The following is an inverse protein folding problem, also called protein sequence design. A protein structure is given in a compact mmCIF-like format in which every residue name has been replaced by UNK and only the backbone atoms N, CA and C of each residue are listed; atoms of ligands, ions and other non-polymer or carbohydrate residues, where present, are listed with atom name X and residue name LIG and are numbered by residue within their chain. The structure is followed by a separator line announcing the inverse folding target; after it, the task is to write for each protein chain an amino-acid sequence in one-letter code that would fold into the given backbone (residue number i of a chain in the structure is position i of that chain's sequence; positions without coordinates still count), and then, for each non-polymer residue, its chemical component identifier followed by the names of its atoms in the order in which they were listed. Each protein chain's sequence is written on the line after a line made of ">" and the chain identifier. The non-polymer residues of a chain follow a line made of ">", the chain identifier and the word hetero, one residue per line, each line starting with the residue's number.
data_IF_718946436934
#
_entry.id   IF_718946436934
#
_cell.length_a   1.000
_cell.length_b   1.000
_cell.length_c   1.000
_cell.angle_alpha   90.00
_cell.angle_beta   90.00
_cell.angle_gamma   90.00
#
_symmetry.space_group_name_H-M   'P 1'
#
loop_
_entity.id
_entity.type
_entity.pdbx_description
1 polymer ?
#
# COMPACT_ATOMS: atom_id res chain seq x y z
N UNK A 1 44.78 -29.65 -44.32
CA UNK A 1 43.28 -29.36 -44.49
C UNK A 1 43.13 -29.61 -43.12
N UNK A 2 42.10 -28.61 -43.03
CA UNK A 2 41.33 -29.33 -41.18
C UNK A 2 39.82 -28.82 -41.39
N UNK A 3 39.30 -30.26 -41.13
CA UNK A 3 37.49 -30.54 -41.77
C UNK A 3 37.18 -29.26 -40.81
N UNK A 4 35.59 -29.02 -41.27
CA UNK A 4 34.97 -27.97 -40.67
C UNK A 4 33.97 -28.80 -39.34
N UNK A 5 33.91 -28.27 -38.22
CA UNK A 5 33.61 -28.82 -37.13
C UNK A 5 31.82 -28.70 -37.94
N UNK A 6 31.16 -29.70 -37.60
CA UNK A 6 29.25 -29.68 -37.81
C UNK A 6 28.76 -29.03 -36.87
N UNK A 7 28.45 -27.93 -36.79
CA UNK A 7 27.91 -27.10 -35.71
C UNK A 7 26.73 -27.88 -35.49
N UNK A 8 26.21 -28.51 -34.37
CA UNK A 8 25.14 -29.56 -34.17
C UNK A 8 23.79 -28.55 -34.00
N UNK A 9 22.75 -29.00 -34.73
CA UNK A 9 21.48 -27.99 -34.80
C UNK A 9 20.88 -28.22 -33.47
N UNK A 10 20.18 -27.49 -32.82
CA UNK A 10 19.46 -27.71 -31.67
C UNK A 10 18.51 -28.80 -31.88
N UNK A 11 17.93 -29.77 -30.91
CA UNK A 11 17.37 -30.66 -31.34
C UNK A 11 16.24 -30.17 -31.10
N UNK A 12 14.54 -30.08 -31.95
CA UNK A 12 13.44 -29.18 -32.29
C UNK A 12 12.65 -29.42 -30.94
N UNK A 13 12.84 -30.12 -29.70
CA UNK A 13 12.14 -29.82 -28.59
C UNK A 13 12.66 -29.06 -27.43
N UNK A 14 14.02 -29.02 -27.98
CA UNK A 14 15.07 -27.89 -26.71
C UNK A 14 14.75 -26.54 -26.95
N UNK A 15 14.23 -26.49 -28.75
CA UNK A 15 14.08 -25.06 -28.73
C UNK A 15 12.45 -24.76 -28.34
N UNK A 16 11.44 -25.77 -28.52
CA UNK A 16 10.42 -25.54 -27.89
C UNK A 16 10.05 -25.19 -26.48
N UNK A 17 10.86 -26.16 -25.75
CA UNK A 17 10.77 -25.66 -24.67
C UNK A 17 11.51 -24.60 -23.77
N UNK A 18 12.30 -23.94 -24.76
CA UNK A 18 12.75 -22.62 -24.50
C UNK A 18 11.97 -21.10 -24.63
N UNK A 19 11.47 -21.60 -25.77
CA UNK A 19 10.88 -20.51 -26.31
C UNK A 19 9.15 -20.31 -25.35
N UNK A 20 8.89 -21.36 -25.07
CA UNK A 20 7.69 -21.17 -23.85
C UNK A 20 8.16 -20.88 -22.53
N UNK A 21 9.44 -21.14 -21.82
CA UNK A 21 10.00 -20.94 -20.90
C UNK A 21 10.37 -19.02 -21.06
N UNK A 22 10.25 -18.61 -22.29
CA UNK A 22 10.81 -17.41 -22.35
C UNK A 22 9.56 -16.41 -22.20
N UNK A 23 8.19 -17.09 -23.10
CA UNK A 23 6.99 -16.67 -22.62
C UNK A 23 6.22 -16.41 -21.64
N UNK A 24 6.60 -17.60 -20.69
CA UNK A 24 6.04 -17.76 -18.89
C UNK A 24 7.10 -17.11 -18.86
N UNK A 25 7.77 -16.88 -18.52
CA UNK A 25 8.69 -15.60 -18.09
C UNK A 25 8.78 -13.94 -18.61
N UNK A 26 8.01 -13.90 -19.65
CA UNK A 26 7.33 -12.47 -19.80
C UNK A 26 6.36 -12.40 -19.41
N UNK A 27 5.20 -13.47 -19.44
CA UNK A 27 4.08 -13.06 -18.60
C UNK A 27 4.42 -12.96 -17.10
N UNK A 28 5.20 -13.19 -16.38
CA UNK A 28 5.17 -13.60 -15.12
C UNK A 28 5.92 -12.36 -14.33
N UNK A 29 6.39 -11.49 -15.44
CA UNK A 29 7.41 -10.42 -15.34
C UNK A 29 6.16 -9.25 -15.68
N UNK A 30 5.42 -9.02 -16.68
CA UNK A 30 4.01 -8.49 -16.91
C UNK A 30 3.19 -8.10 -15.71
N UNK A 31 2.97 -9.33 -15.05
CA UNK A 31 2.09 -9.50 -13.86
C UNK A 31 2.65 -8.76 -12.47
N UNK A 32 3.97 -9.12 -12.37
CA UNK A 32 4.36 -8.72 -11.58
C UNK A 32 4.57 -6.85 -11.75
N UNK A 33 4.85 -6.45 -12.86
CA UNK A 33 4.46 -4.91 -12.93
C UNK A 33 3.25 -4.59 -13.09
N UNK A 34 2.33 -5.18 -13.39
CA UNK A 34 0.73 -4.94 -12.83
C UNK A 34 0.54 -4.77 -11.35
N UNK A 35 1.05 -5.60 -11.04
CA UNK A 35 0.74 -6.02 -9.31
C UNK A 35 1.62 -4.49 -8.54
N UNK A 36 2.82 -4.00 -9.43
CA UNK A 36 3.36 -3.07 -8.99
C UNK A 36 2.77 -1.79 -8.89
N UNK A 37 2.27 -1.46 -10.43
CA UNK A 37 1.77 -0.43 -10.94
C UNK A 37 0.51 -0.55 -10.04
N UNK A 38 -0.47 -1.27 -9.41
CA UNK A 38 -2.04 -1.25 -8.87
C UNK A 38 -1.78 -0.75 -7.14
N UNK A 39 -0.64 -1.21 -6.61
CA UNK A 39 0.12 -0.92 -5.30
C UNK A 39 0.39 0.51 -5.72
N UNK A 40 1.10 0.88 -6.35
CA UNK A 40 1.56 2.52 -6.83
C UNK A 40 -0.04 3.29 -6.82
N UNK A 41 -0.86 3.00 -7.81
CA UNK A 41 -2.00 3.56 -8.21
C UNK A 41 -2.88 3.42 -6.27
N UNK A 42 -2.61 2.54 -5.64
CA UNK A 42 -3.39 2.56 -4.77
C UNK A 42 -2.84 3.82 -3.46
N UNK A 43 -1.78 3.61 -3.27
CA UNK A 43 -0.99 4.38 -2.31
C UNK A 43 -0.63 6.12 -2.59
N UNK A 44 -0.84 5.86 -4.00
CA UNK A 44 -0.94 7.24 -4.11
C UNK A 44 -2.53 8.34 -4.32
N UNK A 45 -3.45 7.16 -3.89
CA UNK A 45 -4.56 7.89 -3.05
C UNK A 45 -4.72 8.14 -1.75
N UNK A 46 -3.71 7.29 -1.21
CA UNK A 46 -3.15 7.96 0.23
C UNK A 46 -2.26 9.41 0.64
N UNK A 47 -1.82 9.93 -0.63
CA UNK A 47 -0.96 10.99 -0.90
C UNK A 47 0.41 10.49 -0.67
N UNK A 48 1.13 9.61 -1.05
CA UNK A 48 2.48 9.69 -1.49
C UNK A 48 2.38 9.45 -2.99
N UNK A 49 3.89 9.34 -3.56
CA UNK A 49 3.93 9.30 -4.88
C UNK A 49 3.44 7.53 -5.41
N UNK A 50 3.30 7.31 -6.60
CA UNK A 50 2.88 6.11 -7.29
C UNK A 50 3.99 5.55 -7.14
N UNK A 51 5.18 6.02 -7.46
CA UNK A 51 6.61 5.25 -7.84
C UNK A 51 6.90 4.70 -6.09
N UNK A 52 6.45 5.45 -5.11
CA UNK A 52 6.89 4.64 -3.53
C UNK A 52 6.14 3.17 -3.86
N UNK A 53 4.68 3.18 -3.82
CA UNK A 53 4.25 1.85 -4.11
C UNK A 53 4.89 0.90 -5.06
N UNK A 54 5.12 1.46 -6.29
CA UNK A 54 5.97 0.69 -7.24
C UNK A 54 7.24 0.29 -6.87
N UNK A 55 7.95 1.08 -6.58
CA UNK A 55 9.67 0.46 -6.11
C UNK A 55 9.34 -0.79 -4.49
N UNK A 56 8.67 0.09 -3.96
CA UNK A 56 8.65 -0.78 -2.21
C UNK A 56 8.03 -1.93 -2.64
N UNK A 57 6.56 -2.43 -3.40
CA UNK A 57 5.73 -3.94 -4.04
C UNK A 57 7.13 -4.67 -4.65
N UNK A 58 7.83 -3.88 -5.23
CA UNK A 58 8.99 -4.90 -6.02
C UNK A 58 9.94 -5.10 -5.06
N UNK A 59 10.66 -4.47 -4.56
CA UNK A 59 11.43 -4.70 -3.52
C UNK A 59 10.51 -6.01 -2.64
N UNK A 60 9.29 -6.33 -1.89
CA UNK A 60 8.60 -6.54 -1.12
C UNK A 60 8.26 -8.18 -1.44
N UNK A 61 8.02 -8.14 -2.88
CA UNK A 61 7.97 -9.57 -3.83
C UNK A 61 9.06 -9.99 -3.91
N UNK A 62 10.15 -9.33 -4.44
CA UNK A 62 11.72 -9.79 -4.57
C UNK A 62 12.39 -10.86 -3.46
N UNK A 63 13.02 -12.29 -4.18
CA UNK A 63 13.43 -13.38 -3.31
C UNK A 63 14.47 -12.79 -2.33
N UNK A 64 15.47 -11.98 -3.13
CA UNK A 64 16.67 -11.30 -3.27
C UNK A 64 16.60 -10.01 -2.96
N UNK A 65 17.78 -9.42 -2.09
CA UNK A 65 17.75 -7.86 -1.78
C UNK A 65 18.02 -6.99 -3.44
N UNK A 66 17.24 -5.97 -3.95
CA UNK A 66 17.17 -5.25 -4.87
C UNK A 66 18.25 -4.07 -5.00
N UNK A 67 19.38 -4.36 -5.77
CA UNK A 67 20.19 -2.68 -5.76
C UNK A 67 19.06 -1.53 -6.55
N UNK A 68 19.35 -0.35 -6.50
CA UNK A 68 18.97 0.57 -7.54
C UNK A 68 19.07 0.91 -8.63
N UNK A 69 20.05 -0.17 -9.44
CA UNK A 69 19.81 -0.66 -10.68
C UNK A 69 18.71 -1.73 -11.23
N UNK A 70 19.28 -2.85 -10.37
CA UNK A 70 17.95 -3.48 -10.70
C UNK A 70 16.56 -3.04 -10.99
N UNK A 71 15.95 -2.59 -9.69
CA UNK A 71 15.02 -1.44 -9.27
C UNK A 71 14.47 -1.01 -10.60
N UNK A 72 15.84 0.00 -10.80
CA UNK A 72 15.08 0.83 -12.44
C UNK A 72 15.09 -0.23 -13.58
N UNK A 73 15.81 -0.86 -13.48
CA UNK A 73 15.70 -2.17 -14.80
C UNK A 73 14.52 -3.00 -15.42
N UNK A 74 14.35 -2.93 -13.80
CA UNK A 74 12.75 -3.94 -13.95
C UNK A 74 11.51 -3.43 -13.85
N UNK A 75 11.72 -2.07 -13.58
CA UNK A 75 10.51 -1.08 -13.91
C UNK A 75 10.09 -0.49 -14.43
N UNK A 76 11.82 -0.44 -15.40
CA UNK A 76 11.66 0.50 -16.46
C UNK A 76 11.80 2.33 -16.50
N UNK A 77 12.29 2.70 -15.41
CA UNK A 77 11.97 3.96 -15.32
C UNK A 77 13.60 4.38 -14.61
N UNK A 78 13.85 5.67 -14.32
CA UNK A 78 15.06 6.15 -14.49
C UNK A 78 15.94 6.04 -12.96
N UNK A 79 16.96 5.92 -12.97
CA UNK A 79 18.00 5.42 -11.69
C UNK A 79 17.88 6.67 -10.35
N UNK A 80 17.78 7.71 -11.13
CA UNK A 80 17.20 8.95 -10.61
C UNK A 80 16.05 8.94 -9.54
N UNK A 81 14.43 8.22 -10.55
CA UNK A 81 13.70 8.02 -10.10
C UNK A 81 13.93 7.30 -8.64
N UNK A 82 13.99 6.22 -8.99
CA UNK A 82 14.22 5.23 -7.79
C UNK A 82 15.13 5.52 -6.74
N UNK A 83 15.92 6.61 -6.82
CA UNK A 83 16.95 7.28 -5.90
C UNK A 83 16.42 7.53 -5.07
N UNK A 84 15.66 8.42 -5.40
CA UNK A 84 14.57 9.57 -4.74
C UNK A 84 13.96 8.73 -3.88
N UNK A 85 12.91 7.91 -4.54
CA UNK A 85 12.40 7.04 -3.91
C UNK A 85 12.85 6.15 -2.94
N UNK A 86 13.78 5.56 -3.10
CA UNK A 86 14.26 4.77 -2.11
C UNK A 86 14.82 5.47 -0.91
N UNK A 87 14.97 6.70 -1.00
CA UNK A 87 15.84 7.59 0.09
C UNK A 87 14.32 8.11 0.84
N UNK A 88 13.07 8.53 0.21
CA UNK A 88 11.48 9.20 0.88
C UNK A 88 11.45 7.57 1.38
N UNK A 89 11.19 6.18 0.94
CA UNK A 89 10.94 4.91 1.97
C UNK A 89 11.80 4.67 2.85
N UNK A 90 12.82 5.03 2.66
CA UNK A 90 13.76 4.55 3.56
C UNK A 90 13.87 6.02 5.05
N UNK A 91 13.04 7.07 4.61
CA UNK A 91 12.52 7.74 5.81
C UNK A 91 11.70 7.75 6.46
N UNK A 92 10.50 6.80 5.38
CA UNK A 92 9.32 6.70 6.39
C UNK A 92 9.39 5.18 6.91
N UNK A 93 10.67 4.41 7.01
CA UNK A 93 11.20 2.93 7.16
C UNK A 93 10.50 1.79 6.49
N UNK A 94 10.30 2.27 5.49
CA UNK A 94 9.57 0.93 4.12
C UNK A 94 10.78 0.16 3.85
N UNK A 95 11.93 1.16 3.68
CA UNK A 95 12.90 0.20 3.20
C UNK A 95 14.11 0.19 3.79
N UNK A 96 15.06 -0.75 3.93
CA UNK A 96 16.40 -0.43 4.67
C UNK A 96 17.30 -1.27 3.72
N UNK A 97 18.75 -0.29 3.33
CA UNK A 97 20.11 -1.10 3.05
C UNK A 97 20.32 -2.61 4.08
N UNK A 98 20.73 -3.45 3.29
CA UNK A 98 21.65 -4.70 4.05
C UNK A 98 22.93 -4.69 4.35
N UNK A 99 23.41 -3.21 4.20
CA UNK A 99 24.40 -3.31 4.24
C UNK A 99 24.78 -1.35 4.22
N UNK A 100 25.86 -0.67 5.60
CA UNK A 100 26.56 0.58 5.19
C UNK A 100 27.15 1.22 4.06
N UNK A 101 26.46 0.69 2.72
CA UNK A 101 27.34 1.40 1.82
C UNK A 101 26.57 1.57 0.62
N UNK A 102 27.02 2.49 -0.27
CA UNK A 102 26.05 3.20 -1.16
C UNK A 102 25.55 2.75 -2.36
N UNK A 103 26.21 1.58 -2.42
CA UNK A 103 25.47 0.34 -3.43
C UNK A 103 25.13 -0.39 -2.66
N UNK A 104 24.76 -0.96 -1.15
CA UNK A 104 24.10 -1.90 -0.55
C UNK A 104 22.62 -2.21 -1.60
N UNK A 105 22.23 -3.65 -1.71
CA UNK A 105 20.59 -3.55 -2.30
C UNK A 105 20.05 -3.25 -1.10
N UNK A 106 18.91 -3.34 -1.34
CA UNK A 106 17.48 -3.00 -0.30
C UNK A 106 16.61 -4.41 -0.20
N UNK A 107 16.36 -3.83 1.01
CA UNK A 107 15.04 -5.11 1.15
C UNK A 107 13.73 -4.23 1.69
N UNK A 108 12.78 -4.63 1.61
CA UNK A 108 11.52 -4.00 2.53
C UNK A 108 10.85 -4.17 3.31
N UNK A 109 10.61 -3.09 4.43
CA UNK A 109 10.19 -3.63 6.03
C UNK A 109 8.71 -3.96 5.40
N UNK A 110 8.69 -5.34 6.23
CA UNK A 110 7.01 -5.56 5.99
C UNK A 110 6.22 -5.12 6.83
N UNK A 111 6.70 -4.85 8.27
CA UNK A 111 5.66 -4.00 9.08
C UNK A 111 5.49 -2.61 8.77
N UNK A 112 4.34 -2.67 7.78
CA UNK A 112 4.24 -1.22 7.13
C UNK A 112 3.39 -0.42 8.35
N UNK A 113 2.71 -0.91 9.26
CA UNK A 113 1.66 -0.62 10.78
C UNK A 113 2.12 1.17 10.98
N UNK A 114 3.29 1.58 11.62
CA UNK A 114 3.79 2.52 11.79
C UNK A 114 3.47 3.77 10.63
N UNK A 115 3.69 3.02 9.39
CA UNK A 115 3.60 4.34 8.75
C UNK A 115 2.15 4.62 8.41
N UNK A 116 1.24 3.72 8.35
CA UNK A 116 -0.05 3.34 8.11
C UNK A 116 -0.82 4.82 9.34
N UNK A 117 -0.50 4.11 10.20
CA UNK A 117 -0.66 4.60 12.04
C UNK A 117 -0.50 6.44 11.90
N UNK A 118 1.03 6.24 11.14
CA UNK A 118 1.25 8.06 11.41
C UNK A 118 0.20 8.74 10.56
N UNK A 119 0.16 8.21 8.79
CA UNK A 119 -1.07 8.62 8.32
C UNK A 119 -2.28 9.22 8.69
N UNK A 120 -2.78 7.90 9.20
CA UNK A 120 -4.09 7.81 10.14
C UNK A 120 -3.94 9.23 11.20
N UNK A 121 -3.02 9.08 12.00
CA UNK A 121 -3.35 10.38 12.73
C UNK A 121 -2.94 11.88 12.53
N UNK A 122 -1.80 11.79 11.74
CA UNK A 122 -1.34 13.16 11.14
C UNK A 122 -2.36 13.75 9.72
N UNK A 123 -3.33 13.02 9.08
CA UNK A 123 -3.86 13.49 7.96
C UNK A 123 -5.33 13.42 8.30
N UNK A 124 -5.89 12.20 8.04
CA UNK A 124 -7.02 11.76 8.34
C UNK A 124 -7.69 11.85 9.74
N UNK A 125 -7.04 11.63 10.58
CA UNK A 125 -7.94 12.32 12.06
C UNK A 125 -8.22 13.66 12.33
N UNK A 126 -7.06 14.25 11.52
CA UNK A 126 -6.79 15.88 11.68
C UNK A 126 -7.61 16.54 10.89
N UNK A 127 -8.50 15.81 9.25
CA UNK A 127 -9.24 16.32 8.49
C UNK A 127 -11.11 16.00 8.81
N UNK A 128 -10.70 15.09 9.58
CA UNK A 128 -11.93 14.88 9.81
C UNK A 128 -12.27 15.98 11.44
N UNK A 129 -11.58 15.97 12.36
CA UNK A 129 -11.81 16.81 13.44
C UNK A 129 -11.99 18.30 12.98
N UNK A 130 -11.39 18.90 12.36
CA UNK A 130 -11.31 19.91 11.77
C UNK A 130 -12.58 20.22 10.77
N UNK A 131 -13.65 19.24 10.26
CA UNK A 131 -14.52 19.24 9.93
C UNK A 131 -15.53 19.21 10.71
N UNK A 132 -15.62 18.60 11.70
CA UNK A 132 -16.46 18.26 12.89
C UNK A 132 -16.50 19.84 13.71
N UNK A 133 -15.53 20.06 14.02
CA UNK A 133 -15.08 21.78 14.73
C UNK A 133 -15.54 23.23 13.74
N UNK A 134 -16.22 22.72 12.74
CA UNK A 134 -16.52 23.86 11.71
C UNK A 134 -18.14 23.51 11.40
N UNK A 135 -18.66 22.33 11.65
CA UNK A 135 -19.90 21.99 12.02
C UNK A 135 -20.39 22.00 13.22
N UNK A 136 -19.70 22.27 14.12
CA UNK A 136 -20.11 22.71 15.41
C UNK A 136 -20.13 23.85 15.65
N UNK A 137 -19.37 24.88 15.54
CA UNK A 137 -19.39 26.25 15.39
C UNK A 137 -20.79 26.39 14.33
N UNK A 138 -20.98 25.97 13.40
CA UNK A 138 -22.11 26.14 12.66
C UNK A 138 -23.59 25.70 13.18
N UNK A 139 -23.25 24.42 13.93
CA UNK A 139 -24.54 24.36 14.53
C UNK A 139 -24.60 25.72 15.38
N UNK A 140 -24.10 25.75 16.73
CA UNK A 140 -24.22 26.66 17.65
C UNK A 140 -24.19 28.26 16.76
N UNK A 141 -24.25 28.79 15.77
CA UNK A 141 -24.62 29.73 15.02
C UNK A 141 -26.15 30.02 14.65
N UNK A 142 -26.34 28.85 14.11
CA UNK A 142 -27.93 28.23 13.54
C UNK A 142 -29.01 27.78 15.05
N UNK A 143 -28.84 27.52 15.97
CA UNK A 143 -28.70 27.83 17.11
C UNK A 143 -29.35 29.04 18.18
N UNK A 144 -28.35 29.41 17.66
CA UNK A 144 -28.69 31.23 18.03
C UNK A 144 -29.56 32.19 17.29
N UNK A 145 -29.71 31.27 15.81
CA UNK A 145 -30.61 32.30 14.81
C UNK A 145 -31.49 31.24 14.24
N UNK A 146 -32.55 31.09 14.94
CA UNK A 146 -33.74 29.56 14.55
C UNK A 146 -34.23 29.94 13.31
N UNK A 147 -34.56 31.51 13.08
CA UNK A 147 -35.46 31.70 11.52
C UNK A 147 -34.53 31.69 10.49
N UNK A 148 -33.17 31.64 10.52
CA UNK A 148 -32.46 31.19 9.35
C UNK A 148 -33.27 29.94 8.61
N UNK A 149 -31.89 30.03 7.36
CA UNK A 149 -32.44 29.25 6.54
C UNK A 149 -31.88 27.58 7.25
N UNK A 150 -31.16 27.42 7.69
CA UNK A 150 -30.45 26.42 7.73
C UNK A 150 -31.13 25.49 9.24
N UNK A 151 -30.71 24.08 8.56
CA UNK A 151 -31.56 23.37 9.50
C UNK A 151 -30.26 22.69 10.69
N UNK A 152 -30.94 22.79 12.24
CA UNK A 152 -30.25 22.32 13.20
C UNK A 152 -30.06 20.90 13.38
N UNK A 153 -30.92 20.32 12.52
CA UNK A 153 -31.40 19.02 13.29
C UNK A 153 -30.44 18.17 11.74
N UNK A 154 -30.60 19.00 11.08
CA UNK A 154 -29.36 17.99 9.58
C UNK A 154 -28.14 18.83 9.92
N UNK A 155 -27.79 19.44 10.50
CA UNK A 155 -25.90 19.94 11.23
C UNK A 155 -25.88 18.80 12.56
N UNK A 156 -26.50 18.53 13.43
CA UNK A 156 -26.68 17.48 14.41
C UNK A 156 -26.04 16.09 13.89
N UNK A 157 -26.85 15.70 13.04
CA UNK A 157 -26.81 14.39 12.00
C UNK A 157 -25.24 14.47 11.42
N UNK A 158 -25.04 15.53 10.99
CA UNK A 158 -23.48 15.64 10.02
C UNK A 158 -22.43 15.68 11.08
N UNK A 159 -22.24 16.51 12.35
CA UNK A 159 -21.91 15.99 13.10
C UNK A 159 -21.33 14.55 13.93
N UNK A 160 -23.14 14.18 14.26
CA UNK A 160 -23.11 12.48 14.97
C UNK A 160 -21.98 11.79 13.82
N UNK A 161 -22.74 11.76 12.50
CA UNK A 161 -21.34 11.44 11.11
C UNK A 161 -20.22 11.57 11.23
N UNK A 162 -19.41 12.96 11.76
CA UNK A 162 -17.97 13.15 12.12
C UNK A 162 -17.61 12.25 13.46
N UNK A 163 -18.53 12.33 14.39
CA UNK A 163 -17.81 11.67 15.46
C UNK A 163 -17.71 10.02 15.48
N UNK A 164 -18.64 9.18 14.58
CA UNK A 164 -18.58 8.07 14.68
C UNK A 164 -17.61 7.50 13.59
N UNK A 165 -16.88 8.59 12.41
CA UNK A 165 -15.75 8.66 11.57
C UNK A 165 -14.41 9.10 11.83
N UNK A 166 -14.85 9.58 13.43
CA UNK A 166 -13.60 10.13 14.20
C UNK A 166 -13.13 8.52 15.21
N UNK A 167 -14.67 8.21 15.81
CA UNK A 167 -14.56 6.61 16.41
C UNK A 167 -13.56 5.68 15.48
N UNK A 168 -14.04 5.32 14.41
CA UNK A 168 -13.55 4.35 13.58
C UNK A 168 -11.85 4.26 13.00
N UNK A 169 -11.86 5.58 12.54
CA UNK A 169 -10.12 6.29 12.71
C UNK A 169 -9.34 5.99 14.28
N UNK A 170 -9.56 5.80 14.92
CA UNK A 170 -9.53 5.98 16.57
C UNK A 170 -9.00 4.45 16.55
N UNK A 171 -10.05 3.60 16.21
CA UNK A 171 -10.20 1.89 16.57
C UNK A 171 -9.20 1.60 15.57
N UNK A 172 -8.96 2.44 14.27
CA UNK A 172 -7.95 1.76 13.18
C UNK A 172 -6.64 1.90 13.87
N UNK A 173 -6.42 3.02 14.38
CA UNK A 173 -5.22 3.62 15.10
C UNK A 173 -5.15 2.72 15.93
N UNK A 174 -5.57 1.94 17.14
CA UNK A 174 -5.33 1.24 17.72
C UNK A 174 -4.96 -0.24 17.62
N UNK A 175 -5.47 -0.27 16.17
CA UNK A 175 -5.41 -2.02 15.80
C UNK A 175 -3.70 -1.85 15.44
N UNK A 176 -3.18 -2.77 16.33
CA UNK A 176 -1.96 -3.44 15.47
C UNK A 176 -2.07 -4.79 15.13
N UNK A 177 -1.76 -4.89 13.87
CA UNK A 177 -1.52 -5.84 12.44
C UNK A 177 -0.40 -6.48 12.89
N UNK A 178 -0.13 -7.85 13.19
CA UNK A 178 0.56 -8.29 13.26
C UNK A 178 1.54 -8.82 11.90
N UNK A 179 3.03 -8.13 11.82
CA UNK A 179 3.86 -8.05 10.56
C UNK A 179 3.82 -9.70 10.48
N UNK A 180 3.98 -10.32 10.45
CA UNK A 180 4.21 -11.93 10.54
C UNK A 180 3.20 -12.41 9.36
N UNK A 181 3.33 -13.32 8.85
CA UNK A 181 1.91 -14.25 7.75
C UNK A 181 1.39 -14.89 8.77
N UNK A 182 2.18 -16.03 9.59
CA UNK A 182 1.54 -16.64 10.75
C UNK A 182 0.46 -15.97 11.56
N UNK A 183 0.39 -14.52 12.08
CA UNK A 183 -0.07 -14.09 12.85
C UNK A 183 -0.95 -13.30 12.16
N UNK A 184 -1.12 -12.73 10.73
CA UNK A 184 -1.81 -12.19 9.83
C UNK A 184 -3.10 -13.44 9.62
N UNK A 185 -2.71 -14.63 9.44
CA UNK A 185 -4.01 -15.77 9.08
C UNK A 185 -5.03 -15.58 10.18
N UNK A 186 -3.85 -15.48 11.91
CA UNK A 186 -5.14 -15.78 12.87
C UNK A 186 -5.61 -14.38 13.20
N UNK A 187 -5.16 -13.22 12.99
CA UNK A 187 -5.73 -12.06 13.23
C UNK A 187 -6.69 -11.61 12.29
N UNK A 188 -7.02 -12.25 10.45
CA UNK A 188 -7.94 -12.07 9.75
C UNK A 188 -9.09 -12.75 10.35
N UNK A 189 -9.04 -14.45 10.67
CA UNK A 189 -9.95 -15.24 11.27
C UNK A 189 -10.17 -14.94 12.84
N UNK A 190 -9.84 -13.89 13.56
CA UNK A 190 -10.83 -13.34 14.35
C UNK A 190 -11.11 -11.90 13.97
N UNK A 191 -10.81 -11.40 13.69
CA UNK A 191 -11.17 -9.84 12.75
C UNK A 191 -12.85 -10.48 12.02
N UNK A 192 -12.56 -11.87 11.07
CA UNK A 192 -14.21 -11.75 10.50
C UNK A 192 -14.98 -12.66 11.27
N UNK A 193 -14.54 -13.07 12.56
CA UNK A 193 -15.59 -13.48 14.01
C UNK A 193 -16.39 -12.36 14.16
N UNK A 194 -15.37 -11.12 14.45
CA UNK A 194 -15.75 -9.90 15.08
C UNK A 194 -16.95 -9.35 14.18
N UNK A 195 -16.70 -9.44 13.10
CA UNK A 195 -17.77 -8.83 11.77
C UNK A 195 -19.04 -9.72 11.86
N UNK A 196 -18.81 -10.78 11.80
CA UNK A 196 -19.86 -12.32 11.91
C UNK A 196 -20.82 -12.04 12.92
N UNK A 197 -20.28 -11.41 13.96
CA UNK A 197 -21.00 -11.20 15.03
C UNK A 197 -22.22 -9.82 15.39
N UNK A 198 -21.20 -8.82 14.84
CA UNK A 198 -21.87 -7.78 14.30
C UNK A 198 -22.83 -7.54 13.34
N UNK A 199 -22.46 -8.08 12.39
CA UNK A 199 -23.99 -8.66 11.78
C UNK A 199 -24.96 -9.01 11.91
N UNK A 200 -24.84 -10.34 13.33
CA UNK A 200 -26.06 -10.96 13.92
C UNK A 200 -26.27 -9.97 14.63
N UNK A 201 -26.03 -9.10 14.96
CA UNK A 201 -26.56 -8.28 16.46
C UNK A 201 -27.61 -6.99 15.67
N UNK A 202 -26.94 -6.65 14.00
CA UNK A 202 -27.97 -6.00 13.21
C UNK A 202 -29.03 -6.00 12.40
N UNK A 203 -29.28 -7.68 12.44
CA UNK A 203 -30.60 -8.18 11.58
C UNK A 203 -31.19 -8.88 12.44
N UNK A 204 -31.82 -7.90 14.28
CA UNK A 204 -32.60 -8.62 15.25
C UNK A 204 -33.31 -6.86 15.50
N UNK A 205 -33.47 -6.07 14.37
CA UNK A 205 -34.12 -4.82 14.57
C UNK A 205 -34.94 -4.61 13.50
#
# INVERSE_FOLDING_TARGET
>A
QKAPEHQKSPEPGRALAADLRDEEGGLLQRRVLDACDAAGSFIEYWGFKAVHGRVWTLIAISKSPLSQVDVADRLGISRSLVSQAIAELEGFGLVRPIAENRKAPYVAVLDVWPTIDDVLRKREWRMIERSRQALEAAAEEVELNPDGPYDLERLRLLLNMSDIALTLVGVLIGLRVPSSLERVSDWVTRAKSIVSALRRFGQTT
#
